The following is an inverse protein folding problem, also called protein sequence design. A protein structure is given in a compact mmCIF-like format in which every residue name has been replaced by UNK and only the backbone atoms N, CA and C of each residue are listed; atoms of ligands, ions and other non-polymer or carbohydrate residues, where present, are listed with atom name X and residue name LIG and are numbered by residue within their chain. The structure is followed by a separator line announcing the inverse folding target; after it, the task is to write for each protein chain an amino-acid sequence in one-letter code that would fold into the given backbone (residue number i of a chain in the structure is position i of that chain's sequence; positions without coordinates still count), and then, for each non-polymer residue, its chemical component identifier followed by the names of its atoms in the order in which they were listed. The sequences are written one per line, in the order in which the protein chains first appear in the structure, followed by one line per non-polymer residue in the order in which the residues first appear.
data_IF_785010457208
#
_entry.id   IF_785010457208
#
_cell.length_a   1.000
_cell.length_b   1.000
_cell.length_c   1.000
_cell.angle_alpha   90.00
_cell.angle_beta   90.00
_cell.angle_gamma   90.00
#
_symmetry.space_group_name_H-M   'P 1'
#
loop_
_entity.id
_entity.type
_entity.pdbx_description
1 polymer ?
#
# COMPACT_ATOMS: atom_id res chain seq x y z
N UNK A 1 31.87 16.70 15.49
CA UNK A 1 31.05 15.52 15.91
C UNK A 1 30.36 16.24 17.10
N UNK A 2 29.21 16.71 17.89
CA UNK A 2 29.25 17.16 18.99
C UNK A 2 29.18 15.95 19.62
N UNK A 3 30.00 16.17 21.34
CA UNK A 3 30.44 14.95 22.19
C UNK A 3 29.05 14.55 22.41
N UNK A 4 27.46 15.53 22.57
CA UNK A 4 26.40 15.11 23.19
C UNK A 4 25.95 14.33 22.25
N UNK A 5 26.09 14.42 20.96
CA UNK A 5 25.30 13.56 19.51
C UNK A 5 25.91 12.30 19.94
N UNK A 6 27.60 12.23 20.14
CA UNK A 6 27.94 10.58 20.31
C UNK A 6 27.71 9.84 21.38
N UNK A 7 27.36 10.57 22.80
CA UNK A 7 27.06 10.15 23.72
C UNK A 7 25.40 9.08 23.84
N UNK A 8 24.52 10.49 23.24
CA UNK A 8 23.10 9.76 22.92
C UNK A 8 23.02 8.69 22.02
N UNK A 9 23.86 8.72 20.95
CA UNK A 9 23.89 7.50 19.91
C UNK A 9 24.52 6.20 19.98
N UNK A 10 25.12 6.02 21.63
CA UNK A 10 25.90 5.46 21.89
C UNK A 10 25.41 3.46 22.00
N UNK A 11 23.96 3.86 22.90
CA UNK A 11 23.38 2.49 22.64
C UNK A 11 22.18 2.38 21.64
N UNK A 12 22.18 3.28 20.66
CA UNK A 12 21.41 2.55 19.57
C UNK A 12 21.85 1.43 18.72
N UNK A 13 21.16 0.22 19.03
CA UNK A 13 21.77 -1.12 18.38
C UNK A 13 21.97 -0.37 16.41
N UNK A 14 21.48 -0.13 15.91
CA UNK A 14 21.37 0.02 14.80
C UNK A 14 21.24 1.19 13.64
N UNK A 15 21.31 1.21 12.71
CA UNK A 15 20.79 2.70 11.94
C UNK A 15 22.03 3.96 11.80
N UNK A 16 22.73 3.52 12.56
CA UNK A 16 23.58 4.82 12.95
C UNK A 16 24.42 5.68 11.05
N UNK A 17 24.57 6.29 10.83
CA UNK A 17 25.39 6.74 10.12
C UNK A 17 26.99 7.06 10.15
N UNK A 18 26.83 7.26 11.48
CA UNK A 18 28.11 7.60 11.84
C UNK A 18 29.21 6.20 12.59
N UNK A 19 28.57 4.99 12.62
CA UNK A 19 29.95 3.97 12.59
C UNK A 19 30.35 3.82 11.56
N UNK A 20 31.28 3.31 11.20
CA UNK A 20 32.38 3.23 10.60
C UNK A 20 32.32 1.57 9.59
N UNK A 21 32.30 1.33 8.51
CA UNK A 21 31.93 0.27 7.75
C UNK A 21 32.58 -0.97 8.02
N UNK A 22 34.09 -0.80 8.42
CA UNK A 22 34.97 -1.82 8.48
C UNK A 22 34.66 -2.81 9.59
N UNK A 23 33.55 -2.72 10.05
CA UNK A 23 33.01 -3.67 11.16
C UNK A 23 31.48 -4.18 11.10
N UNK A 24 31.06 -4.16 10.42
CA UNK A 24 29.89 -4.86 9.39
C UNK A 24 29.49 -5.18 8.77
N UNK A 25 29.26 -6.68 8.41
CA UNK A 25 29.01 -7.53 7.70
C UNK A 25 27.28 -7.50 7.50
N UNK A 26 27.21 -7.70 6.24
CA UNK A 26 26.01 -7.89 5.16
C UNK A 26 24.66 -8.68 6.08
N UNK A 27 23.59 -8.21 6.04
CA UNK A 27 22.97 -7.36 5.77
C UNK A 27 22.12 -5.94 7.01
N UNK A 28 22.46 -4.94 6.62
CA UNK A 28 22.03 -4.07 7.33
C UNK A 28 21.07 -3.31 7.61
N UNK A 29 20.01 -3.28 8.82
CA UNK A 29 18.92 -2.42 8.59
C UNK A 29 19.27 -1.09 8.98
N UNK A 30 19.38 -0.17 8.06
CA UNK A 30 19.56 1.15 8.77
C UNK A 30 18.36 2.57 7.97
N UNK A 31 18.02 3.44 8.80
CA UNK A 31 17.58 4.50 8.38
C UNK A 31 17.56 5.41 7.12
N UNK A 32 16.93 5.33 5.98
CA UNK A 32 17.28 6.51 4.84
C UNK A 32 17.50 7.71 5.77
N UNK A 33 18.29 8.28 4.64
CA UNK A 33 18.40 10.03 5.40
C UNK A 33 16.99 10.63 4.58
N UNK A 34 16.30 11.62 4.74
CA UNK A 34 15.54 12.28 4.03
C UNK A 34 15.54 12.86 2.64
N UNK A 35 17.15 13.46 2.80
CA UNK A 35 17.91 14.07 1.68
C UNK A 35 18.17 12.69 0.62
N UNK A 36 18.38 11.57 1.14
CA UNK A 36 18.49 10.71 0.29
C UNK A 36 17.30 9.96 -0.71
N UNK A 37 16.03 10.26 0.22
CA UNK A 37 15.08 9.97 -0.31
C UNK A 37 14.37 10.43 -1.18
N UNK A 38 14.59 12.53 -0.83
CA UNK A 38 14.46 13.16 -1.77
C UNK A 38 15.01 13.56 -2.81
N UNK A 39 16.41 13.04 -3.39
CA UNK A 39 17.33 12.76 -3.87
C UNK A 39 16.86 11.46 -5.19
N UNK A 40 15.80 10.61 -4.34
CA UNK A 40 16.02 9.70 -5.18
C UNK A 40 14.53 9.27 -6.08
N UNK A 41 14.92 9.11 -7.56
CA UNK A 41 14.05 8.79 -8.63
C UNK A 41 13.37 8.02 -8.50
N UNK A 42 14.08 6.67 -8.15
CA UNK A 42 13.30 5.38 -8.24
C UNK A 42 12.36 5.26 -7.31
N UNK A 43 12.50 6.37 -5.70
CA UNK A 43 11.00 6.01 -5.30
C UNK A 43 9.84 7.27 -5.33
N UNK A 44 10.15 8.21 -6.21
CA UNK A 44 8.67 8.69 -7.13
C UNK A 44 7.67 8.23 -6.94
N UNK A 45 6.75 8.41 -6.74
CA UNK A 45 5.25 7.58 -7.29
C UNK A 45 4.57 9.11 -7.90
N UNK A 46 4.13 8.50 -8.82
CA UNK A 46 2.98 9.91 -9.91
C UNK A 46 1.61 8.96 -9.80
N UNK A 47 0.24 9.48 -8.78
CA UNK A 47 -0.60 9.04 -8.52
C UNK A 47 -1.35 8.74 -10.33
N UNK A 48 -1.07 9.40 -11.22
CA UNK A 48 -1.79 9.49 -12.50
C UNK A 48 -1.06 8.59 -13.14
N UNK A 49 0.07 7.69 -12.89
CA UNK A 49 1.13 7.06 -13.86
C UNK A 49 1.92 5.95 -12.84
N UNK A 50 0.81 5.28 -11.73
CA UNK A 50 1.59 4.58 -10.97
C UNK A 50 2.53 3.43 -11.44
N UNK A 51 2.32 2.87 -12.71
CA UNK A 51 3.49 1.80 -12.62
C UNK A 51 3.15 0.76 -12.11
N UNK A 52 4.06 0.25 -11.75
CA UNK A 52 3.60 -1.43 -10.63
C UNK A 52 4.03 -0.65 -9.20
N UNK A 53 4.30 0.39 -8.80
CA UNK A 53 4.82 0.82 -7.26
C UNK A 53 3.36 0.62 -6.46
N UNK A 54 3.56 0.46 -5.70
CA UNK A 54 2.72 0.64 -4.31
C UNK A 54 3.04 2.01 -3.45
N UNK A 55 2.14 2.63 -3.39
CA UNK A 55 2.51 3.97 -2.67
C UNK A 55 2.42 3.77 -1.51
N UNK A 56 3.46 4.07 -0.95
CA UNK A 56 4.19 3.75 1.37
C UNK A 56 3.85 5.24 2.07
N UNK A 57 4.03 6.67 1.24
CA UNK A 57 3.81 7.56 1.77
C UNK A 57 4.20 8.52 0.79
N UNK A 58 4.51 9.88 2.19
CA UNK A 58 5.09 11.21 1.19
C UNK A 58 6.12 11.51 2.44
N UNK A 59 6.83 12.73 1.65
CA UNK A 59 7.87 13.15 2.80
C UNK A 59 7.72 14.85 1.70
N UNK A 60 7.08 15.73 2.34
CA UNK A 60 6.49 16.74 1.73
C UNK A 60 5.82 16.72 0.53
N UNK A 61 5.97 17.66 -0.59
CA UNK A 61 5.12 17.24 -1.78
C UNK A 61 5.63 15.79 -2.49
N UNK A 62 6.73 15.04 -2.50
CA UNK A 62 7.20 14.21 -2.88
C UNK A 62 6.67 13.36 -2.28
N UNK A 63 5.53 12.11 -3.20
CA UNK A 63 5.13 11.14 -2.99
C UNK A 63 5.94 10.05 -3.30
N UNK A 64 5.95 9.13 -2.40
CA UNK A 64 6.95 7.49 -2.30
C UNK A 64 6.04 6.27 -2.87
N UNK A 65 6.80 5.71 -3.42
CA UNK A 65 6.75 4.62 -3.87
C UNK A 65 7.78 3.20 -3.98
N UNK A 66 7.18 2.21 -4.02
CA UNK A 66 7.89 0.95 -4.53
C UNK A 66 7.67 0.00 -5.14
N UNK A 67 8.87 -0.35 -5.94
CA UNK A 67 7.87 -1.27 -7.27
C UNK A 67 8.34 -2.95 -6.80
N UNK A 68 8.03 -3.36 -6.40
CA UNK A 68 8.30 -4.49 -6.19
C UNK A 68 7.20 -5.94 -5.88
N UNK A 69 7.86 -7.25 -6.48
CA UNK A 69 6.62 -7.89 -6.72
C UNK A 69 5.77 -8.53 -5.35
N UNK A 70 7.19 -8.32 -4.49
CA UNK A 70 6.62 -9.54 -2.98
C UNK A 70 5.40 -9.23 -2.37
N UNK A 71 5.08 -9.80 -1.56
CA UNK A 71 3.73 -8.95 -0.34
C UNK A 71 4.14 -8.07 0.57
N UNK A 72 2.65 -7.15 0.97
CA UNK A 72 3.30 -5.82 1.39
C UNK A 72 2.41 -6.14 2.55
N UNK A 73 2.61 -6.07 3.71
CA UNK A 73 2.39 -5.90 5.27
C UNK A 73 2.15 -4.85 5.72
N UNK A 74 0.98 -4.24 6.32
CA UNK A 74 0.86 -2.76 6.66
C UNK A 74 0.00 -3.13 7.72
N UNK A 75 1.43 -3.03 9.05
CA UNK A 75 0.68 -3.13 10.28
C UNK A 75 0.52 -1.19 11.07
N UNK A 76 -0.86 -1.42 11.59
CA UNK A 76 -0.76 -0.15 12.41
C UNK A 76 -1.60 -0.08 12.67
N UNK A 77 -2.17 0.54 14.43
CA UNK A 77 -2.83 0.56 15.87
C UNK A 77 -4.34 1.12 14.86
N UNK A 78 -5.11 1.07 16.12
CA UNK A 78 -6.63 1.47 15.34
C UNK A 78 -6.61 3.21 14.94
N UNK A 79 -6.57 3.43 14.10
CA UNK A 79 -7.35 4.88 13.88
C UNK A 79 -6.17 5.71 13.42
N UNK A 80 -4.73 4.29 13.05
CA UNK A 80 -3.58 4.86 12.98
C UNK A 80 -3.07 5.07 11.43
N UNK A 81 -4.07 5.28 10.50
CA UNK A 81 -3.89 5.52 9.14
C UNK A 81 -3.88 4.25 8.35
N UNK A 82 -4.07 3.12 8.65
CA UNK A 82 -4.12 2.18 7.83
C UNK A 82 -5.14 1.56 6.61
N UNK A 83 -6.45 2.51 6.58
CA UNK A 83 -7.10 2.18 5.93
C UNK A 83 -6.75 3.93 5.11
N UNK A 84 -6.26 4.71 5.41
CA UNK A 84 -5.46 5.38 4.32
C UNK A 84 -4.74 5.00 3.38
N UNK A 85 -3.64 4.56 3.73
CA UNK A 85 -2.33 4.10 2.66
C UNK A 85 -3.59 3.36 1.77
N UNK A 86 -4.12 1.89 2.15
CA UNK A 86 -5.13 1.38 1.01
C UNK A 86 -5.97 2.15 -0.19
N UNK A 87 -6.27 2.78 1.04
CA UNK A 87 -7.41 3.59 -0.21
C UNK A 87 -6.89 4.32 -1.48
N UNK A 88 -5.85 5.45 -0.47
CA UNK A 88 -4.61 5.56 -1.44
C UNK A 88 -4.54 5.30 -2.56
N UNK A 89 -3.74 3.89 -2.26
CA UNK A 89 -3.65 2.94 -3.33
C UNK A 89 -4.82 2.80 -4.59
N UNK A 90 -5.92 2.42 -4.19
CA UNK A 90 -7.61 1.45 -5.15
C UNK A 90 -7.62 2.69 -5.61
N UNK A 91 -7.50 4.29 -5.14
CA UNK A 91 -7.62 5.15 -6.11
C UNK A 91 -6.70 5.12 -7.27
N UNK A 92 -5.99 5.08 -7.37
CA UNK A 92 -4.36 4.85 -8.28
C UNK A 92 -4.41 3.58 -8.86
N UNK A 93 -4.05 2.36 -8.35
CA UNK A 93 -3.38 1.30 -9.23
C UNK A 93 -4.26 0.87 -10.15
N UNK A 94 -3.56 0.58 -11.04
CA UNK A 94 -4.17 0.03 -12.76
C UNK A 94 -4.42 -1.42 -12.55
N UNK A 95 -3.87 -2.24 -12.09
CA UNK A 95 -3.92 -3.86 -11.82
C UNK A 95 -5.57 -4.18 -10.96
N UNK A 96 -5.71 -5.36 -11.24
CA UNK A 96 -7.03 -6.05 -11.11
C UNK A 96 -6.59 -6.02 -9.33
N UNK A 97 -7.83 -6.21 -8.38
CA UNK A 97 -7.95 -5.73 -7.00
C UNK A 97 -9.43 -6.89 -6.30
N UNK A 98 -8.95 -7.90 -5.63
CA UNK A 98 -9.91 -8.58 -4.58
C UNK A 98 -9.55 -7.58 -3.44
N UNK A 99 -10.72 -7.21 -3.11
CA UNK A 99 -10.41 -6.18 -1.65
C UNK A 99 -11.72 -7.41 -0.73
N UNK A 100 -11.68 -7.53 0.13
CA UNK A 100 -12.13 -8.19 1.56
C UNK A 100 -12.58 -6.81 2.56
N UNK A 101 -13.64 -6.41 2.03
CA UNK A 101 -14.53 -4.84 2.54
C UNK A 101 -15.33 -4.94 3.63
N UNK A 102 -15.28 -6.19 4.78
CA UNK A 102 -16.42 -6.00 5.82
C UNK A 102 -17.26 -5.02 6.17
N UNK A 103 -16.75 -3.57 6.26
CA UNK A 103 -17.54 -2.59 6.31
C UNK A 103 -17.68 -1.59 5.26
N UNK A 104 -18.06 -2.37 4.22
CA UNK A 104 -17.97 -1.46 2.83
C UNK A 104 -17.44 -0.53 2.75
N UNK A 105 -15.92 0.07 3.52
CA UNK A 105 -15.64 1.09 3.23
C UNK A 105 -14.76 1.57 1.79
N UNK A 106 -14.29 0.60 1.33
CA UNK A 106 -13.55 0.68 0.20
C UNK A 106 -13.99 0.54 -0.67
N UNK A 107 -15.17 -0.03 -0.82
CA UNK A 107 -16.40 -0.03 -2.28
C UNK A 107 -16.85 1.38 -1.90
N UNK A 108 -17.40 1.91 -1.14
CA UNK A 108 -18.12 3.27 -0.92
C UNK A 108 -17.47 4.40 -1.36
N UNK A 109 -16.31 4.29 -0.76
CA UNK A 109 -14.85 5.44 -0.94
C UNK A 109 -14.37 5.42 -2.63
N UNK A 110 -14.09 4.23 -3.02
CA UNK A 110 -13.32 4.04 -3.99
C UNK A 110 -14.10 3.48 -5.62
N UNK A 111 -14.78 2.82 -5.46
CA UNK A 111 -15.69 2.13 -6.57
C UNK A 111 -15.99 2.86 -7.64
N UNK A 112 -16.79 4.46 -7.78
CA UNK A 112 -16.72 5.00 -8.60
C UNK A 112 -15.16 5.97 -9.37
N UNK A 113 -14.25 5.99 -8.29
CA UNK A 113 -13.04 5.98 -9.10
C UNK A 113 -12.78 4.99 -9.78
N UNK A 114 -12.65 3.74 -9.11
CA UNK A 114 -12.31 3.04 -10.01
C UNK A 114 -12.74 2.11 -11.42
N UNK A 115 -14.31 2.24 -11.66
CA UNK A 115 -14.67 2.56 -12.80
C UNK A 115 -13.87 3.58 -13.89
N UNK A 116 -14.31 4.90 -13.18
CA UNK A 116 -13.29 6.07 -14.37
C UNK A 116 -11.89 5.91 -14.72
N UNK A 117 -11.32 4.72 -13.94
CA UNK A 117 -10.06 4.46 -14.05
C UNK A 117 -10.50 3.72 -15.57
N UNK A 118 -11.33 3.30 -16.03
CA UNK A 118 -11.92 1.77 -17.08
C UNK A 118 -11.99 0.87 -16.36
N UNK A 119 -11.51 0.52 -15.50
CA UNK A 119 -12.37 -0.71 -14.89
C UNK A 119 -13.20 -1.46 -14.72
N UNK A 120 -13.79 -2.76 -14.71
CA UNK A 120 -15.09 -3.52 -14.58
C UNK A 120 -14.82 -3.53 -12.79
N UNK A 121 -15.62 -2.55 -12.32
CA UNK A 121 -15.94 -3.15 -10.74
C UNK A 121 -17.40 -3.91 -10.37
N UNK A 122 -17.17 -4.58 -9.56
CA UNK A 122 -17.96 -5.64 -9.56
C UNK A 122 -18.11 -5.81 -7.36
N UNK A 123 -19.03 -5.12 -6.57
CA UNK A 123 -19.24 -5.53 -5.67
C UNK A 123 -20.32 -6.48 -5.01
N UNK A 124 -19.85 -7.25 -4.22
CA UNK A 124 -20.45 -8.77 -3.70
C UNK A 124 -21.33 -8.61 -2.28
N UNK A 125 -22.27 -7.84 -1.99
CA UNK A 125 -22.78 -7.27 -1.10
C UNK A 125 -24.17 -7.61 -1.05
N UNK A 126 -24.22 -9.06 -0.44
CA UNK A 126 -25.35 -9.77 -0.35
C UNK A 126 -26.61 -9.24 0.49
N UNK A 127 -25.84 -8.52 2.12
CA UNK A 127 -26.43 -7.55 2.80
C UNK A 127 -26.95 -6.68 2.84
N UNK A 128 -26.33 -5.75 1.99
CA UNK A 128 -26.63 -4.52 1.72
C UNK A 128 -25.94 -3.55 2.39
N UNK A 129 -25.01 -3.53 2.75
CA UNK A 129 -24.17 -2.82 3.72
C UNK A 129 -23.09 -1.65 2.94
N UNK A 130 -23.35 -1.63 1.86
CA UNK A 130 -22.80 -0.69 0.89
C UNK A 130 -23.87 0.34 0.80
N UNK A 131 -23.44 2.03 0.57
CA UNK A 131 -24.32 2.71 0.33
C UNK A 131 -25.02 3.00 -1.04
N UNK A 132 -25.90 3.75 -1.10
CA UNK A 132 -26.86 3.46 -1.97
C UNK A 132 -26.02 3.80 -3.44
N UNK A 133 -25.45 5.16 -3.27
CA UNK A 133 -24.64 5.20 -4.68
C UNK A 133 -23.64 4.37 -5.37
N UNK A 134 -23.06 3.38 -4.56
CA UNK A 134 -22.72 1.97 -4.99
C UNK A 134 -23.50 0.73 -5.19
N UNK A 135 -24.70 0.84 -5.05
CA UNK A 135 -25.60 0.00 -5.95
C UNK A 135 -25.62 -0.30 -7.51
N UNK A 136 -25.29 0.67 -8.23
CA UNK A 136 -24.82 0.26 -9.71
C UNK A 136 -23.72 -0.82 -9.95
N UNK A 137 -23.01 -1.14 -8.97
CA UNK A 137 -21.57 -1.80 -9.02
C UNK A 137 -21.97 -3.33 -8.19
N UNK A 138 -23.27 -3.44 -7.82
CA UNK A 138 -23.77 -4.35 -7.24
C UNK A 138 -23.77 -5.39 -8.02
N UNK A 139 -23.29 -7.06 -7.62
CA UNK A 139 -23.22 -8.48 -8.67
C UNK A 139 -23.64 -9.37 -7.24
N UNK A 140 -24.26 -10.18 -7.95
CA UNK A 140 -24.64 -11.44 -7.54
C UNK A 140 -23.89 -12.59 -7.95
N UNK A 141 -22.95 -13.43 -6.90
CA UNK A 141 -22.05 -14.50 -7.65
C UNK A 141 -22.61 -15.83 -6.92
N UNK A 142 -22.58 -17.60 -7.65
CA UNK A 142 -22.89 -18.29 -7.60
C UNK A 142 -21.52 -19.21 -6.88
N UNK A 143 -20.99 -19.17 -6.70
CA UNK A 143 -19.67 -20.18 -6.31
C UNK A 143 -20.10 -21.79 -7.07
N UNK A 144 -21.09 -21.95 -6.88
CA UNK A 144 -21.23 -23.61 -7.42
C UNK A 144 -21.27 -23.63 -9.09
N UNK A 145 -22.03 -22.09 -10.18
CA UNK A 145 -21.76 -22.20 -11.26
C UNK A 145 -20.15 -22.61 -11.96
N UNK A 146 -19.09 -22.54 -11.43
CA UNK A 146 -17.63 -22.45 -11.40
C UNK A 146 -17.48 -23.86 -11.70
N UNK A 147 -18.60 -25.24 -10.74
CA UNK A 147 -18.09 -26.42 -11.04
C UNK A 147 -18.72 -26.69 -12.39
N UNK A 148 -17.83 -27.87 -13.13
CA UNK A 148 -17.91 -28.43 -13.92
C UNK A 148 -17.52 -29.98 -14.03
N UNK A 149 -19.25 -30.86 -14.65
CA UNK A 149 -19.20 -32.02 -14.48
C UNK A 149 -17.56 -32.93 -15.02
N UNK A 150 -16.57 -33.79 -14.02
CA UNK A 150 -15.95 -34.25 -14.65
C UNK A 150 -14.43 -33.43 -14.47
N UNK A 151 -14.41 -32.30 -14.08
CA UNK A 151 -13.38 -31.55 -13.68
C UNK A 151 -12.37 -32.44 -12.76
N UNK A 152 -11.42 -32.58 -13.24
CA UNK A 152 -10.05 -33.07 -12.34
C UNK A 152 -10.09 -32.17 -10.62
N UNK A 153 -10.62 -31.16 -10.87
CA UNK A 153 -10.03 -30.19 -9.73
C UNK A 153 -11.20 -29.49 -8.80
#
# INVERSE_FOLDING_TARGET
MNDFISDFTRDIPRGLSSRYLKRQTVPQARWQSPENILRSKTLDYDPRNPGGKIMIGALGDKLIGIEDNRHVLTVAGSRAGKSVTLIGNLLCYRGSILATDPKAELANITAARRAKLGQKVHVLDPFEYADDHVAQFRKSYNPLAVLKPGSPT
#
